data_IF_500752501870
#
_entry.id   IF_500752501870
#
_cell.length_a   1.000
_cell.length_b   1.000
_cell.length_c   1.000
_cell.angle_alpha   90.00
_cell.angle_beta   90.00
_cell.angle_gamma   90.00
#
_symmetry.space_group_name_H-M   'P 1'
#
loop_
_entity.id
_entity.type
_entity.pdbx_description
1 polymer ?
#
# COMPACT_ATOMS: atom_id res chain seq x y z
N UNK A 1 -23.37 15.59 -9.39
CA UNK A 1 -23.76 15.16 -8.14
C UNK A 1 -22.78 14.23 -8.02
N UNK A 2 -21.81 14.02 -7.15
CA UNK A 2 -21.82 14.08 -6.95
C UNK A 2 -21.17 12.94 -5.66
N UNK A 3 -21.69 12.66 -5.78
CA UNK A 3 -21.78 11.43 -4.43
C UNK A 3 -21.34 10.41 -4.99
N UNK A 4 -19.81 11.16 -4.86
CA UNK A 4 -18.67 9.89 -4.61
C UNK A 4 -18.24 9.63 -3.32
N UNK A 5 -18.65 8.54 -2.54
CA UNK A 5 -18.35 7.92 -1.53
C UNK A 5 -16.95 8.34 -1.31
N UNK A 6 -16.55 8.80 0.20
CA UNK A 6 -15.26 9.25 0.52
C UNK A 6 -15.25 8.06 1.39
N UNK A 7 -14.24 7.24 1.22
CA UNK A 7 -13.88 6.39 2.33
C UNK A 7 -12.30 6.45 2.32
N UNK A 8 -11.54 7.36 3.55
CA UNK A 8 -10.38 7.72 3.15
C UNK A 8 -9.49 6.62 2.94
N UNK A 9 -9.35 5.64 4.36
CA UNK A 9 -8.18 5.12 3.96
C UNK A 9 -8.70 3.86 3.36
N UNK A 10 -9.99 3.50 2.16
CA UNK A 10 -9.77 2.83 0.94
C UNK A 10 -9.26 3.31 0.19
N UNK A 11 -9.36 4.67 0.21
CA UNK A 11 -8.50 5.23 -1.09
C UNK A 11 -7.09 5.58 -1.02
N UNK A 12 -6.44 5.41 0.05
CA UNK A 12 -5.50 5.45 0.84
C UNK A 12 -5.08 4.09 0.17
N UNK A 13 -5.94 2.81 0.75
CA UNK A 13 -5.14 2.05 0.40
C UNK A 13 -4.55 1.14 -0.85
N UNK A 14 -6.10 1.65 -1.82
CA UNK A 14 -5.84 1.97 -3.52
C UNK A 14 -4.47 2.85 -4.09
N UNK A 15 -4.38 3.87 -3.64
CA UNK A 15 -2.88 4.40 -3.64
C UNK A 15 -1.94 3.65 -3.48
N UNK A 16 -1.88 2.94 -2.51
CA UNK A 16 -0.69 2.38 -2.11
C UNK A 16 -0.56 0.92 -2.90
N UNK A 17 -1.59 0.18 -3.82
CA UNK A 17 -1.28 -0.62 -4.23
C UNK A 17 -0.99 -0.18 -5.77
N UNK A 18 -1.50 1.23 -6.22
CA UNK A 18 -1.31 1.67 -7.40
C UNK A 18 0.54 1.91 -7.32
N UNK A 19 1.22 2.31 -6.54
CA UNK A 19 2.68 2.29 -6.20
C UNK A 19 3.15 1.03 -7.48
N UNK A 20 2.93 -0.01 -7.55
CA UNK A 20 3.58 -1.20 -7.58
C UNK A 20 2.94 -1.17 -9.33
N UNK A 21 4.52 -1.63 -10.08
CA UNK A 21 4.45 -1.65 -11.07
C UNK A 21 5.09 -2.58 -11.55
N UNK A 22 5.09 -3.17 -13.09
CA UNK A 22 6.40 -4.06 -13.70
C UNK A 22 7.93 -3.29 -13.06
N UNK A 23 7.53 -1.67 -13.56
CA UNK A 23 8.93 -1.12 -13.77
C UNK A 23 9.47 -1.42 -12.12
N UNK A 24 8.80 -1.84 -11.21
CA UNK A 24 8.85 -1.26 -9.73
C UNK A 24 8.36 -1.90 -9.21
N UNK A 25 8.63 -3.67 -9.03
CA UNK A 25 7.67 -4.50 -8.35
C UNK A 25 7.48 -4.90 -6.93
N UNK A 26 8.46 -4.33 -6.26
CA UNK A 26 8.41 -4.26 -4.97
C UNK A 26 8.92 -3.14 -3.96
N UNK A 27 8.04 -2.67 -3.09
CA UNK A 27 8.26 -1.72 -2.17
C UNK A 27 8.17 -1.62 -0.92
N UNK A 28 9.10 -0.77 -0.15
CA UNK A 28 9.75 -0.89 1.65
C UNK A 28 8.58 0.21 2.17
N UNK A 29 8.28 -0.09 3.80
CA UNK A 29 7.14 0.23 4.14
C UNK A 29 7.80 1.71 3.89
N UNK A 30 9.13 2.00 3.66
CA UNK A 30 9.57 3.60 4.45
C UNK A 30 9.27 4.54 3.35
N UNK A 31 9.43 3.91 2.07
CA UNK A 31 9.58 4.11 0.57
C UNK A 31 7.79 4.64 0.22
N UNK A 32 6.97 3.65 0.69
CA UNK A 32 5.57 3.39 0.24
C UNK A 32 5.38 5.23 1.48
N UNK A 33 5.50 4.82 2.58
CA UNK A 33 5.03 6.12 3.51
C UNK A 33 5.03 7.58 2.99
N UNK A 34 6.67 7.50 2.41
CA UNK A 34 7.12 8.74 1.92
C UNK A 34 6.33 9.21 0.58
N UNK A 35 5.83 8.58 -0.21
CA UNK A 35 5.27 8.17 -1.45
C UNK A 35 3.46 8.74 -0.93
N UNK A 36 3.06 8.07 -0.30
CA UNK A 36 1.55 8.27 -0.12
C UNK A 36 1.47 9.42 1.40
N UNK A 37 2.66 9.59 1.60
CA UNK A 37 2.26 10.89 3.00
C UNK A 37 2.00 10.75 4.70
N UNK A 38 2.02 9.18 4.55
CA UNK A 38 1.33 8.30 5.82
C UNK A 38 2.39 7.92 6.78
N UNK A 39 1.91 7.65 7.94
CA UNK A 39 2.99 6.74 9.13
C UNK A 39 3.19 5.64 8.24
N UNK A 40 4.81 5.47 8.79
CA UNK A 40 4.92 3.62 8.72
C UNK A 40 4.10 2.81 9.32
N UNK A 41 3.21 2.96 10.62
CA UNK A 41 2.42 1.68 10.65
C UNK A 41 1.28 1.92 10.54
N UNK A 42 1.03 3.08 10.08
CA UNK A 42 -0.31 2.74 9.13
C UNK A 42 -0.25 1.87 7.51
N UNK A 43 0.55 2.50 7.11
CA UNK A 43 1.12 1.92 5.94
C UNK A 43 1.48 0.66 5.96
N UNK A 44 1.86 -0.03 6.69
CA UNK A 44 2.27 -1.49 7.11
C UNK A 44 0.73 -2.15 7.55
N UNK A 45 0.38 -1.47 8.33
CA UNK A 45 -1.42 -2.38 8.26
C UNK A 45 -1.93 -2.63 7.40
N UNK A 46 -1.27 -1.56 6.10
CA UNK A 46 -2.10 -1.64 4.48
C UNK A 46 -1.66 -2.55 3.68
N UNK A 47 -0.52 -2.25 4.19
CA UNK A 47 0.16 -3.51 3.51
C UNK A 47 -0.38 -4.83 3.64
N UNK A 48 -0.40 -5.16 4.94
CA UNK A 48 -0.60 -6.31 5.63
C UNK A 48 -2.11 -7.35 5.18
N UNK A 49 -3.04 -6.02 5.16
CA UNK A 49 -4.30 -6.38 4.99
C UNK A 49 -4.14 -6.76 3.57
N UNK A 50 -3.48 -5.88 2.42
CA UNK A 50 -3.25 -6.48 1.04
C UNK A 50 -2.70 -7.85 0.93
N UNK A 51 -1.49 -8.14 1.37
CA UNK A 51 -1.02 -9.06 1.43
C UNK A 51 -2.29 -10.53 1.85
N UNK A 52 -2.93 -10.23 2.99
CA UNK A 52 -3.81 -11.33 3.39
C UNK A 52 -5.15 -11.71 2.49
N UNK A 53 -5.06 -10.43 1.28
CA UNK A 53 -6.37 -10.50 0.60
C UNK A 53 -5.65 -10.96 -0.76
N UNK A 54 -4.97 -11.43 -0.57
CA UNK A 54 -3.48 -11.63 -2.08
C UNK A 54 -3.44 -10.92 -3.49
N UNK A 55 -3.51 -9.75 -2.77
CA UNK A 55 -3.17 -8.39 -3.61
C UNK A 55 -1.62 -8.45 -4.01
N UNK A 56 -0.90 -8.74 -2.80
CA UNK A 56 0.88 -8.63 -2.63
C UNK A 56 1.56 -9.48 -1.80
N UNK A 57 2.60 -10.02 -1.95
CA UNK A 57 2.89 -11.18 -1.03
C UNK A 57 4.53 -10.35 -0.65
N UNK A 58 4.86 -10.85 0.69
CA UNK A 58 6.36 -10.29 1.00
C UNK A 58 7.40 -10.94 0.82
N UNK A 59 8.36 -10.30 0.72
CA UNK A 59 9.77 -10.95 0.29
C UNK A 59 10.08 -11.26 1.36
N UNK A 60 10.27 -12.59 2.13
CA UNK A 60 11.07 -13.08 3.13
C UNK A 60 12.27 -12.21 3.51
N UNK A 61 13.32 -12.26 2.62
CA UNK A 61 14.70 -11.31 2.84
C UNK A 61 14.71 -10.14 2.72
N UNK A 62 13.86 -9.45 2.09
CA UNK A 62 14.21 -8.09 2.07
C UNK A 62 13.14 -7.05 2.56
N UNK A 63 11.94 -8.03 3.43
CA UNK A 63 10.90 -7.63 4.29
C UNK A 63 9.98 -6.40 2.77
N UNK A 64 10.52 -6.26 1.37
CA UNK A 64 9.21 -5.89 0.95
C UNK A 64 8.34 -6.25 0.15
N UNK A 65 7.14 -5.49 0.35
CA UNK A 65 6.02 -6.13 -0.36
C UNK A 65 6.20 -6.18 -1.87
#
# INVERSE_FOLDING_TARGET
>A
MSDQPQVKILDKALRVLMLFSPEQPEWGVSAVSREVGMSKSTVHRILRVLEQHGFLTQNADTRRF
#
